data_IF_056447654020
#
_entry.id   IF_056447654020
#
_cell.length_a   1.000
_cell.length_b   1.000
_cell.length_c   1.000
_cell.angle_alpha   90.00
_cell.angle_beta   90.00
_cell.angle_gamma   90.00
#
_symmetry.space_group_name_H-M   'P 1'
#
loop_
_entity.id
_entity.type
_entity.pdbx_description
1 polymer ?
#
# COMPACT_ATOMS: atom_id res chain seq x y z
N UNK A 1 -4.12 -14.79 -0.51
CA UNK A 1 -3.62 -13.85 -0.05
C UNK A 1 -1.93 -14.83 -0.03
N UNK A 2 -1.09 -13.18 -0.47
CA UNK A 2 0.56 -13.70 -0.78
C UNK A 2 1.03 -14.25 0.89
N UNK A 3 1.85 -15.56 1.16
CA UNK A 3 1.97 -15.39 2.19
C UNK A 3 3.25 -14.72 2.89
N UNK A 4 3.65 -14.69 4.07
CA UNK A 4 5.20 -14.27 4.37
C UNK A 4 6.39 -14.45 3.75
N UNK A 5 6.59 -15.81 3.34
CA UNK A 5 7.49 -15.90 2.99
C UNK A 5 7.28 -15.80 1.31
N UNK A 6 5.94 -15.60 0.58
CA UNK A 6 6.47 -14.95 -1.08
C UNK A 6 6.75 -13.46 -0.91
N UNK A 7 6.15 -13.16 -0.15
CA UNK A 7 6.78 -11.33 -0.03
C UNK A 7 8.08 -11.46 0.02
N UNK A 8 8.77 -11.81 1.42
CA UNK A 8 10.33 -12.05 1.85
C UNK A 8 10.81 -12.55 0.76
N UNK A 9 10.28 -13.58 -0.25
CA UNK A 9 11.09 -13.76 -1.72
C UNK A 9 10.99 -12.93 -2.78
N UNK A 10 10.23 -12.36 -2.86
CA UNK A 10 9.78 -11.31 -4.03
C UNK A 10 10.93 -9.93 -3.12
N UNK A 11 11.05 -9.46 -1.94
CA UNK A 11 11.57 -8.42 -1.62
C UNK A 11 13.58 -8.97 -1.59
N UNK A 12 13.44 -10.23 -1.28
CA UNK A 12 15.04 -10.69 -1.33
C UNK A 12 15.59 -10.56 -2.96
N UNK A 13 14.87 -10.00 -4.10
CA UNK A 13 15.39 -9.86 -5.56
C UNK A 13 15.83 -8.93 -5.50
N UNK A 14 16.70 -8.32 -6.59
CA UNK A 14 17.56 -7.50 -6.88
C UNK A 14 16.47 -6.59 -7.29
N UNK A 15 15.04 -7.14 -7.94
CA UNK A 15 14.00 -6.01 -8.09
C UNK A 15 13.18 -5.18 -6.95
N UNK A 16 13.03 -6.22 -6.32
CA UNK A 16 12.38 -6.00 -4.64
C UNK A 16 13.15 -4.92 -3.90
N UNK A 17 14.50 -5.49 -3.86
CA UNK A 17 15.46 -4.41 -3.25
C UNK A 17 15.63 -3.16 -3.92
N UNK A 18 15.90 -2.89 -5.24
CA UNK A 18 15.48 -1.62 -5.51
C UNK A 18 14.15 -0.78 -5.41
N UNK A 19 13.19 -1.76 -5.71
CA UNK A 19 11.61 -0.89 -5.18
C UNK A 19 11.62 -0.03 -3.75
N UNK A 20 12.06 -1.39 -2.84
CA UNK A 20 12.08 -0.63 -1.26
C UNK A 20 13.13 0.66 -1.65
N UNK A 21 14.45 0.31 -1.98
CA UNK A 21 15.18 1.56 -1.92
C UNK A 21 14.52 2.86 -2.51
N UNK A 22 13.54 2.88 -3.81
CA UNK A 22 13.12 3.83 -4.42
C UNK A 22 11.78 4.19 -3.22
N UNK A 23 11.26 3.84 -2.80
CA UNK A 23 10.15 4.16 -2.07
C UNK A 23 10.57 4.54 -0.72
N UNK A 24 11.93 4.56 -0.20
CA UNK A 24 12.75 5.19 0.77
C UNK A 24 12.89 6.24 0.50
N UNK A 25 13.40 6.30 -0.95
CA UNK A 25 14.39 7.80 -1.42
C UNK A 25 12.82 8.70 -1.73
N UNK A 26 11.55 8.10 -2.29
CA UNK A 26 10.82 9.46 -2.58
C UNK A 26 10.04 9.74 -1.01
N UNK A 27 9.75 8.78 -0.12
CA UNK A 27 9.42 9.31 1.14
C UNK A 27 10.42 10.43 1.80
N UNK A 28 11.82 10.04 1.90
CA UNK A 28 12.59 10.80 2.53
C UNK A 28 12.54 12.22 1.76
N UNK A 29 12.57 12.25 0.18
CA UNK A 29 12.57 13.87 -0.61
C UNK A 29 11.25 14.43 -0.37
N UNK A 30 9.99 13.81 0.21
CA UNK A 30 9.04 14.55 0.81
C UNK A 30 9.00 15.19 2.07
N UNK A 31 10.11 14.64 2.78
CA UNK A 31 10.58 15.19 4.10
C UNK A 31 9.97 14.73 5.33
N UNK A 32 9.24 13.18 5.01
CA UNK A 32 8.08 12.33 5.76
C UNK A 32 9.05 11.14 6.53
N UNK A 33 8.11 11.05 7.48
CA UNK A 33 9.13 9.72 8.04
C UNK A 33 8.80 8.81 7.47
N UNK A 34 9.68 8.20 7.75
CA UNK A 34 9.65 6.92 6.52
C UNK A 34 8.83 5.90 7.45
N UNK A 35 8.85 5.72 9.14
CA UNK A 35 7.83 4.68 9.92
C UNK A 35 6.66 4.80 10.06
N UNK A 36 6.59 6.85 9.85
CA UNK A 36 4.94 6.88 9.97
C UNK A 36 4.42 6.78 8.76
N UNK A 37 5.35 6.93 7.85
CA UNK A 37 4.11 6.58 6.59
C UNK A 37 3.96 4.95 6.24
N UNK A 38 4.91 4.29 6.87
CA UNK A 38 4.89 2.42 6.80
C UNK A 38 3.49 2.34 7.43
N UNK A 39 3.63 2.97 8.65
CA UNK A 39 2.56 2.82 9.60
C UNK A 39 1.16 3.08 9.22
N UNK A 40 1.04 4.41 8.82
CA UNK A 40 -0.04 4.67 7.80
C UNK A 40 -0.40 4.16 6.52
N UNK A 41 0.35 3.35 5.82
CA UNK A 41 0.44 2.22 4.87
C UNK A 41 -0.72 1.19 5.49
N UNK A 42 0.23 0.96 6.47
CA UNK A 42 -0.78 -0.43 7.19
C UNK A 42 -1.91 -0.10 8.22
N UNK A 43 -1.84 0.84 8.38
CA UNK A 43 -3.77 1.29 8.87
C UNK A 43 -4.66 1.27 7.75
N UNK A 44 -3.95 2.15 6.77
CA UNK A 44 -4.91 2.05 5.45
C UNK A 44 -5.57 0.99 4.65
N UNK A 45 -4.31 -0.06 4.58
CA UNK A 45 -4.79 -1.59 4.43
C UNK A 45 -5.97 -2.16 5.09
N UNK A 46 -5.54 -2.11 6.23
CA UNK A 46 -6.19 -2.58 7.42
C UNK A 46 -7.74 -2.08 7.16
N UNK A 47 -8.12 -0.61 7.01
CA UNK A 47 -8.96 0.07 6.73
C UNK A 47 -9.91 -0.81 5.33
N UNK A 48 -9.18 -1.17 4.37
CA UNK A 48 -9.71 -1.67 2.82
C UNK A 48 -10.02 -2.56 3.06
N UNK A 49 -9.03 -3.45 4.04
CA UNK A 49 -9.77 -4.85 4.82
C UNK A 49 -11.12 -4.83 5.41
N UNK A 50 -11.04 -4.13 6.35
CA UNK A 50 -12.51 -4.14 6.91
C UNK A 50 -13.65 -3.65 6.24
N UNK A 51 -13.23 -3.17 5.37
CA UNK A 51 -14.49 -2.34 4.07
C UNK A 51 -14.91 -3.66 3.21
N UNK A 52 -13.77 -3.82 2.84
CA UNK A 52 -14.03 -5.00 2.05
C UNK A 52 -14.99 -6.16 2.03
N UNK A 53 -14.76 -6.69 3.68
CA UNK A 53 -15.23 -7.59 4.58
C UNK A 53 -16.62 -7.24 4.75
N UNK A 54 -16.81 -6.06 4.77
CA UNK A 54 -18.48 -5.18 5.38
C UNK A 54 -19.18 -5.43 4.02
N UNK A 55 -18.89 -5.10 3.17
CA UNK A 55 -19.36 -4.93 1.67
C UNK A 55 -19.44 -6.16 1.22
N UNK A 56 -18.77 -7.46 1.05
CA UNK A 56 -18.64 -8.25 0.32
C UNK A 56 -17.41 -8.43 -0.76
N UNK A 57 -17.19 -7.01 -0.92
CA UNK A 57 -15.98 -6.98 -1.93
C UNK A 57 -15.16 -7.52 -2.03
N UNK A 58 -13.94 -7.30 -2.82
CA UNK A 58 -12.92 -7.98 -3.06
C UNK A 58 -11.96 -6.42 -2.87
N UNK A 59 -10.93 -7.02 -2.11
CA UNK A 59 -10.12 -5.50 -1.22
C UNK A 59 -9.42 -4.48 -2.60
N UNK A 60 -9.11 -5.35 -3.68
CA UNK A 60 -8.95 -4.61 -4.86
C UNK A 60 -9.81 -4.23 -5.59
N UNK A 61 -10.83 -4.19 -5.74
CA UNK A 61 -12.23 -3.18 -6.16
C UNK A 61 -12.53 -2.14 -4.97
N UNK A 62 -12.74 -2.56 -4.08
CA UNK A 62 -12.66 -1.64 -2.83
C UNK A 62 -11.21 -0.15 -2.95
N UNK A 63 -10.02 -0.50 -3.33
CA UNK A 63 -9.28 0.43 -3.24
C UNK A 63 -9.23 0.86 -4.86
N UNK A 64 -9.92 -0.01 -6.13
CA UNK A 64 -10.22 0.89 -7.09
C UNK A 64 -11.67 2.22 -6.99
N UNK A 65 -12.36 1.63 -6.23
CA UNK A 65 -13.10 2.39 -5.80
C UNK A 65 -13.18 3.80 -4.95
N UNK A 66 -12.00 3.46 -4.26
CA UNK A 66 -11.38 4.76 -3.71
C UNK A 66 -10.49 5.59 -4.15
N UNK A 67 -9.81 5.24 -5.21
CA UNK A 67 -9.03 5.83 -6.17
C UNK A 67 -10.40 6.96 -7.23
N UNK A 68 -11.12 6.15 -7.93
CA UNK A 68 -11.76 6.98 -8.43
C UNK A 68 -12.67 8.08 -7.77
N UNK A 69 -12.54 8.03 -6.73
CA UNK A 69 -13.47 9.06 -5.44
C UNK A 69 -12.40 9.53 -5.18
N UNK A 70 -11.20 9.39 -5.21
CA UNK A 70 -10.34 10.64 -4.69
C UNK A 70 -10.02 11.32 -5.90
N UNK A 71 -10.02 10.86 -7.39
CA UNK A 71 -9.71 11.62 -8.29
C UNK A 71 -10.78 12.42 -9.03
N UNK A 72 -12.28 12.02 -8.68
CA UNK A 72 -13.32 13.03 -8.62
C UNK A 72 -13.35 14.13 -7.75
N UNK A 73 -13.08 14.15 -6.34
CA UNK A 73 -12.58 15.11 -5.72
C UNK A 73 -12.03 15.53 -5.90
N UNK A 74 -10.67 15.80 -7.14
CA UNK A 74 -9.27 16.47 -6.85
C UNK A 74 -9.41 17.22 -8.44
N UNK A 75 -10.28 16.60 -9.52
CA UNK A 75 -10.72 17.58 -10.24
C UNK A 75 -12.03 18.58 -10.88
#
# INVERSE_FOLDING_TARGET
MMTTLEIARLLATSEGRRLISTLQRLVQSQGLPLEQVIRESVEHMERLERLAKRTGKQIKQVADDSLDLYEKKEG
#
